data_IF_193201139921
#
_entry.id   IF_193201139921
#
_cell.length_a   1.000
_cell.length_b   1.000
_cell.length_c   1.000
_cell.angle_alpha   90.00
_cell.angle_beta   90.00
_cell.angle_gamma   90.00
#
_symmetry.space_group_name_H-M   'P 1'
#
loop_
_entity.id
_entity.type
_entity.pdbx_description
1 polymer ?
#
# COMPACT_ATOMS: atom_id res chain seq x y z
N UNK A 1 13.52 -6.89 33.33
CA UNK A 1 14.61 -8.14 32.47
C UNK A 1 14.36 -7.77 31.58
N UNK A 2 14.98 -7.84 30.47
CA UNK A 2 15.76 -8.73 29.13
C UNK A 2 15.11 -10.13 28.96
N UNK A 3 14.27 -10.26 28.01
CA UNK A 3 14.13 -11.70 27.42
C UNK A 3 13.90 -11.91 26.21
N UNK A 4 15.26 -13.22 25.89
CA UNK A 4 15.36 -13.43 24.74
C UNK A 4 14.16 -14.63 24.24
N UNK A 5 13.71 -14.41 22.46
CA UNK A 5 12.60 -15.08 22.90
C UNK A 5 12.33 -15.60 21.21
N UNK A 6 13.38 -17.12 20.80
CA UNK A 6 13.45 -17.16 19.39
C UNK A 6 12.21 -17.18 18.51
N UNK A 7 12.47 -16.72 17.59
CA UNK A 7 11.13 -16.32 16.13
C UNK A 7 11.60 -17.73 15.71
N UNK A 8 10.42 -18.93 15.49
CA UNK A 8 10.68 -20.14 14.87
C UNK A 8 10.48 -19.51 13.72
N UNK A 9 9.59 -18.98 12.67
CA UNK A 9 9.41 -18.64 12.11
C UNK A 9 10.87 -17.79 10.82
N UNK A 10 11.45 -17.40 11.55
CA UNK A 10 12.57 -16.88 11.08
C UNK A 10 13.74 -16.90 11.26
N UNK A 11 13.52 -18.12 11.88
CA UNK A 11 14.51 -18.89 12.69
C UNK A 11 16.16 -17.40 13.60
N UNK A 12 15.26 -16.31 13.89
CA UNK A 12 15.91 -15.57 14.46
C UNK A 12 15.86 -15.07 16.02
N UNK A 13 16.63 -14.82 16.65
CA UNK A 13 16.41 -14.48 18.22
C UNK A 13 15.66 -12.92 18.32
N UNK A 14 14.62 -12.36 19.19
CA UNK A 14 14.01 -11.79 19.17
C UNK A 14 14.37 -10.85 20.78
N UNK A 15 14.41 -10.20 21.01
CA UNK A 15 15.11 -9.37 22.59
C UNK A 15 13.81 -8.69 22.60
N UNK A 16 12.83 -9.01 24.02
CA UNK A 16 12.23 -8.61 24.43
C UNK A 16 12.22 -7.38 25.67
N UNK A 17 12.66 -6.09 25.50
CA UNK A 17 13.36 -5.01 26.65
C UNK A 17 11.82 -3.82 27.00
N UNK A 18 11.17 -4.28 27.77
CA UNK A 18 10.31 -3.79 28.07
C UNK A 18 10.73 -1.83 28.85
N UNK A 19 11.63 -1.87 29.17
CA UNK A 19 12.06 -0.74 30.03
C UNK A 19 12.73 0.28 28.92
N UNK A 20 13.05 -0.05 27.92
CA UNK A 20 13.49 0.80 26.76
C UNK A 20 12.48 2.10 26.40
N UNK A 21 11.21 1.51 26.96
CA UNK A 21 10.01 2.29 26.28
C UNK A 21 10.23 3.84 27.44
N UNK A 22 10.77 3.80 28.34
CA UNK A 22 11.32 4.08 29.38
C UNK A 22 12.25 5.62 29.31
N UNK A 23 13.08 5.20 28.00
CA UNK A 23 14.27 5.78 28.03
C UNK A 23 13.92 7.33 27.25
N UNK A 24 14.30 8.26 27.42
CA UNK A 24 14.33 9.59 27.08
C UNK A 24 14.45 9.81 25.70
N UNK A 25 13.30 9.79 24.89
CA UNK A 25 13.46 10.19 23.36
C UNK A 25 14.28 11.86 22.96
N UNK A 26 15.72 11.56 22.45
CA UNK A 26 16.72 12.66 22.56
C UNK A 26 16.46 12.94 20.64
N UNK A 27 15.65 12.68 20.57
CA UNK A 27 15.45 12.52 18.77
C UNK A 27 14.18 13.64 18.93
N UNK A 28 13.82 14.88 18.05
CA UNK A 28 13.00 15.58 18.40
C UNK A 28 11.68 14.95 17.72
N UNK A 29 10.33 15.22 18.20
CA UNK A 29 9.21 14.69 18.04
C UNK A 29 9.11 14.14 16.58
N UNK A 30 8.78 13.05 16.02
CA UNK A 30 8.42 12.42 14.57
C UNK A 30 7.33 13.13 14.53
N UNK A 31 7.41 13.71 13.51
CA UNK A 31 6.30 14.52 12.53
C UNK A 31 5.03 13.88 12.43
N UNK A 32 4.07 13.47 13.68
CA UNK A 32 3.03 12.72 13.37
C UNK A 32 2.23 13.28 12.20
N UNK A 33 2.81 11.77 11.44
CA UNK A 33 2.52 11.60 9.65
C UNK A 33 1.86 13.34 9.29
N UNK A 34 2.23 13.79 8.70
CA UNK A 34 1.66 14.80 7.89
C UNK A 34 0.64 14.24 7.28
N UNK A 35 -0.76 14.38 7.69
CA UNK A 35 -1.93 14.31 6.66
C UNK A 35 -1.27 15.24 5.69
N UNK A 36 -1.24 14.78 4.05
CA UNK A 36 -0.91 15.79 3.53
C UNK A 36 -1.88 16.84 3.49
N UNK A 37 -2.25 18.20 3.41
CA UNK A 37 -3.30 18.49 3.47
C UNK A 37 -3.65 18.37 1.88
N UNK A 38 -5.00 18.45 2.01
CA UNK A 38 -5.77 18.02 0.39
C UNK A 38 -5.43 20.02 0.04
N UNK A 39 -4.88 19.84 -0.52
CA UNK A 39 -3.83 21.28 -0.96
C UNK A 39 -2.91 21.23 -2.03
N UNK A 40 -2.06 20.40 -2.65
CA UNK A 40 -1.39 20.35 -4.39
C UNK A 40 -2.36 19.45 -4.71
N UNK A 41 -3.28 20.41 -5.96
CA UNK A 41 -3.75 19.92 -7.26
C UNK A 41 -3.04 18.63 -8.22
N UNK A 42 -1.97 17.82 -7.11
CA UNK A 42 -1.25 17.09 -7.93
C UNK A 42 -2.18 16.07 -8.69
N UNK A 43 -2.32 15.97 -9.71
CA UNK A 43 -3.51 15.04 -10.79
C UNK A 43 -2.49 13.79 -10.40
N UNK A 44 -3.41 12.63 -9.51
CA UNK A 44 -2.48 11.53 -8.75
C UNK A 44 -2.88 10.87 -9.94
N UNK A 45 -1.90 9.98 -10.66
CA UNK A 45 -1.77 8.60 -11.65
C UNK A 45 -2.63 7.50 -11.38
N UNK A 46 -2.89 7.24 -10.17
CA UNK A 46 -3.45 6.11 -9.60
C UNK A 46 -5.24 6.22 -9.61
N UNK A 47 -5.75 7.82 -9.67
CA UNK A 47 -7.08 8.04 -9.29
C UNK A 47 -7.59 7.27 -10.77
N UNK A 48 -8.76 7.01 -10.39
CA UNK A 48 -9.50 7.56 -11.20
C UNK A 48 -9.93 8.40 -12.36
N UNK A 49 -9.86 8.50 -14.19
CA UNK A 49 -9.55 9.13 -14.91
C UNK A 49 -8.31 10.01 -15.15
N UNK A 50 -7.45 9.12 -14.89
CA UNK A 50 -5.81 9.16 -14.88
C UNK A 50 -4.67 8.16 -15.56
N UNK A 51 -5.85 7.04 -15.71
CA UNK A 51 -5.30 5.77 -16.45
C UNK A 51 -4.38 6.09 -17.55
N UNK A 52 -4.37 7.15 -18.27
CA UNK A 52 -4.05 7.10 -19.82
C UNK A 52 -2.39 7.83 -19.20
N UNK A 53 -1.96 8.37 -17.82
CA UNK A 53 -0.99 8.77 -17.54
C UNK A 53 -0.59 7.77 -16.35
N UNK A 54 -1.14 6.55 -16.53
CA UNK A 54 -0.32 4.96 -16.10
C UNK A 54 0.21 4.40 -16.77
N UNK A 55 1.55 3.46 -16.38
CA UNK A 55 2.18 2.29 -17.22
C UNK A 55 0.66 1.33 -17.64
N UNK A 56 1.26 0.64 -18.77
CA UNK A 56 0.31 -0.08 -19.03
C UNK A 56 -0.04 -1.44 -18.07
N UNK A 57 -1.79 -1.40 -17.90
CA UNK A 57 -2.56 -2.00 -17.03
C UNK A 57 -2.76 -3.61 -17.45
N UNK A 58 -2.23 -4.25 -16.58
CA UNK A 58 -1.80 -5.49 -16.87
C UNK A 58 -3.25 -6.67 -16.32
N UNK A 59 -3.60 -6.28 -15.48
CA UNK A 59 -5.17 -6.95 -14.73
C UNK A 59 -5.78 -6.04 -14.08
N UNK A 60 -7.20 -6.07 -14.10
CA UNK A 60 -8.24 -5.39 -13.44
C UNK A 60 -9.49 -6.09 -12.80
N UNK A 61 -9.70 -5.95 -11.96
CA UNK A 61 -11.39 -6.26 -11.30
C UNK A 61 -11.97 -5.25 -11.50
N UNK A 62 -13.71 -5.34 -12.02
CA UNK A 62 -14.54 -3.72 -11.84
C UNK A 62 -15.17 -4.06 -13.78
N UNK A 63 -15.49 -3.06 -13.67
CA UNK A 63 -16.86 -2.44 -15.17
C UNK A 63 -15.37 -1.69 -16.00
N UNK A 64 -16.19 -1.79 -17.15
CA UNK A 64 -15.21 -0.37 -18.29
C UNK A 64 -14.48 -1.13 -18.73
N UNK A 65 -13.19 -0.66 -19.38
CA UNK A 65 -12.51 -1.36 -20.56
C UNK A 65 -10.83 -0.86 -20.05
N UNK A 66 -10.01 -1.54 -20.69
CA UNK A 66 -8.65 -1.76 -20.53
C UNK A 66 -8.46 0.01 -20.43
N UNK A 67 -8.00 0.72 -19.48
CA UNK A 67 -7.15 1.99 -19.21
C UNK A 67 -8.53 3.07 -19.09
N UNK A 68 -9.36 2.97 -18.54
CA UNK A 68 -10.74 4.12 -18.61
C UNK A 68 -11.07 3.18 -17.07
N UNK A 69 -11.74 4.78 -16.67
CA UNK A 69 -12.88 4.39 -15.55
C UNK A 69 -13.81 2.78 -15.23
N UNK A 70 -14.21 3.30 -14.08
CA UNK A 70 -14.95 1.75 -13.64
C UNK A 70 -14.36 0.42 -12.82
N UNK A 71 -13.32 0.66 -12.53
CA UNK A 71 -12.60 -0.72 -12.18
C UNK A 71 -12.76 -0.16 -10.63
N UNK A 72 -12.82 -1.44 -9.80
CA UNK A 72 -12.41 -1.31 -8.47
C UNK A 72 -11.43 -1.46 -7.81
N UNK A 73 -10.39 -2.81 -8.44
CA UNK A 73 -8.94 -2.41 -8.27
C UNK A 73 -8.23 -2.92 -9.93
N UNK A 74 -6.91 -1.92 -9.59
CA UNK A 74 -6.02 -2.18 -10.88
C UNK A 74 -4.89 -2.57 -10.25
N UNK A 75 -4.20 -2.98 -11.35
CA UNK A 75 -2.63 -3.51 -11.40
C UNK A 75 -2.32 -2.76 -12.86
N UNK A 76 -1.07 -2.44 -12.16
CA UNK A 76 -0.20 -1.49 -13.29
C UNK A 76 0.82 -1.80 -13.23
N UNK A 77 1.83 -1.91 -14.57
CA UNK A 77 3.04 -2.45 -14.85
C UNK A 77 3.46 -0.72 -14.04
N UNK A 78 5.26 -1.19 -13.04
CA UNK A 78 5.48 -0.26 -12.05
C UNK A 78 6.81 0.84 -13.11
N UNK A 79 6.22 1.91 -13.42
CA UNK A 79 7.37 2.74 -14.14
C UNK A 79 8.64 2.99 -13.77
N UNK A 80 8.61 2.40 -12.62
CA UNK A 80 10.27 2.42 -11.93
C UNK A 80 10.28 1.05 -11.41
N UNK A 81 10.45 -0.20 -12.21
CA UNK A 81 10.54 -1.55 -11.35
C UNK A 81 12.22 -1.62 -11.09
N UNK A 82 12.02 -2.54 -10.45
CA UNK A 82 13.39 -3.06 -9.99
C UNK A 82 13.96 -4.44 -10.39
N UNK A 83 13.32 -5.18 -11.18
CA UNK A 83 13.04 -6.28 -12.04
C UNK A 83 12.61 -6.20 -13.00
N UNK A 84 12.63 -7.18 -13.66
CA UNK A 84 11.85 -7.67 -15.08
C UNK A 84 10.24 -7.47 -14.82
N UNK A 85 9.54 -8.09 -13.29
CA UNK A 85 8.43 -7.94 -12.69
C UNK A 85 8.32 -7.39 -11.57
N UNK A 86 7.55 -6.29 -11.40
CA UNK A 86 7.32 -5.26 -10.71
C UNK A 86 6.48 -4.84 -10.90
N UNK A 87 5.32 -4.55 -10.45
CA UNK A 87 3.88 -4.21 -10.19
C UNK A 87 3.85 -3.86 -9.43
N UNK A 88 2.31 -2.23 -9.26
CA UNK A 88 1.64 -1.98 -8.37
C UNK A 88 0.82 -2.40 -8.66
N UNK A 89 -0.40 -2.64 -7.42
CA UNK A 89 -1.68 -2.28 -7.19
C UNK A 89 -2.45 -1.69 -6.42
N UNK A 90 -3.57 -0.94 -7.48
CA UNK A 90 -4.01 0.16 -6.80
C UNK A 90 -5.56 -0.11 -6.47
N UNK A 91 -5.17 -0.08 -4.78
CA UNK A 91 -6.49 -0.83 -3.63
C UNK A 91 -7.81 -0.08 -4.20
N UNK A 92 -8.23 1.16 -5.12
CA UNK A 92 -9.24 1.61 -4.89
C UNK A 92 -8.99 2.41 -5.55
N UNK A 93 -10.58 3.23 -6.37
CA UNK A 93 -10.17 4.74 -7.08
C UNK A 93 -10.61 5.45 -6.12
N UNK A 94 -10.61 5.11 -4.45
CA UNK A 94 -10.67 6.30 -3.61
C UNK A 94 -9.12 6.70 -3.11
N UNK A 95 -9.12 7.97 -3.62
CA UNK A 95 -7.69 8.60 -2.98
C UNK A 95 -7.66 8.83 -1.36
N UNK A 96 -8.83 8.76 -0.48
CA UNK A 96 -8.51 9.33 0.62
C UNK A 96 -8.25 8.27 1.56
N UNK A 97 -8.66 7.19 1.27
CA UNK A 97 -9.13 5.94 1.95
C UNK A 97 -7.74 5.12 1.60
N UNK A 98 -7.08 5.35 3.21
CA UNK A 98 -6.28 3.61 3.40
C UNK A 98 -6.90 2.12 3.35
N UNK A 99 -5.97 1.17 3.24
CA UNK A 99 -6.18 0.29 3.17
C UNK A 99 -7.37 -0.47 4.53
N UNK A 100 -7.01 -0.29 5.36
CA UNK A 100 -8.07 -0.52 6.80
C UNK A 100 -9.15 0.60 6.89
N UNK A 101 -9.58 1.45 5.76
CA UNK A 101 -10.88 2.08 5.87
C UNK A 101 -11.64 1.92 4.86
N UNK A 102 -11.26 0.82 3.94
CA UNK A 102 -12.23 0.27 2.64
C UNK A 102 -13.13 -0.93 3.66
N UNK A 103 -14.36 -1.03 2.96
CA UNK A 103 -15.20 -1.91 3.12
C UNK A 103 -14.61 -3.48 2.73
N UNK A 104 -14.57 -4.15 3.74
CA UNK A 104 -13.87 -5.81 4.19
C UNK A 104 -14.54 -6.31 2.19
N UNK A 105 -15.59 -6.06 1.56
CA UNK A 105 -15.92 -6.79 0.25
C UNK A 105 -15.01 -6.22 -0.67
N UNK A 106 -14.35 -4.72 -0.26
CA UNK A 106 -13.30 -4.38 -1.49
C UNK A 106 -11.90 -4.72 -0.56
N UNK A 107 -11.76 -5.31 0.68
CA UNK A 107 -10.46 -5.62 0.41
C UNK A 107 -10.35 -7.06 0.25
N UNK A 108 -11.28 -8.00 0.14
CA UNK A 108 -11.57 -9.13 -0.74
C UNK A 108 -11.08 -9.24 -2.33
N UNK A 109 -11.52 -8.09 -2.28
CA UNK A 109 -10.95 -7.53 -4.10
C UNK A 109 -9.61 -7.26 -4.35
N UNK A 110 -8.81 -6.92 -3.79
CA UNK A 110 -7.55 -6.72 -3.04
C UNK A 110 -6.85 -7.54 -3.57
N UNK A 111 -6.81 -8.25 -2.06
CA UNK A 111 -6.22 -9.72 -1.91
C UNK A 111 -6.82 -10.82 -3.24
N UNK A 112 -7.90 -10.80 -3.85
CA UNK A 112 -7.92 -11.44 -5.23
C UNK A 112 -7.30 -10.95 -6.33
N UNK A 113 -6.65 -9.64 -6.45
CA UNK A 113 -5.64 -9.15 -7.39
C UNK A 113 -4.34 -10.06 -6.76
N UNK A 114 -3.79 -9.85 -5.65
CA UNK A 114 -2.62 -9.94 -5.28
C UNK A 114 -2.71 -11.94 -5.50
N UNK A 115 -3.69 -12.63 -5.23
CA UNK A 115 -3.58 -14.11 -5.64
C UNK A 115 -3.75 -13.96 -7.33
N UNK A 116 -4.30 -13.41 -8.13
CA UNK A 116 -4.20 -13.13 -9.79
C UNK A 116 -3.09 -13.00 -9.90
N UNK A 117 -2.13 -12.01 -9.33
CA UNK A 117 -0.55 -11.80 -10.06
C UNK A 117 0.83 -12.77 -9.59
N UNK A 118 0.32 -13.67 -8.16
CA UNK A 118 1.13 -14.29 -7.58
C UNK A 118 0.58 -16.01 -8.67
#
# INVERSE_FOLDING_TARGET
>A
MSKYVPDVVSHRWVIIASQRLSRPDQTGKSTKGRRSPSGRKNKCLFCEDNESSSPSEVFRIGKGEINKPGWKVRVVTNKFPITDFHEVIIHSPNHMKNLEELPEKQIGLVLRAYKARF
#
